data_IF_973164466135
#
_entry.id   IF_973164466135
#
_cell.length_a   1.000
_cell.length_b   1.000
_cell.length_c   1.000
_cell.angle_alpha   90.00
_cell.angle_beta   90.00
_cell.angle_gamma   90.00
#
_symmetry.space_group_name_H-M   'P 1'
#
loop_
_entity.id
_entity.type
_entity.pdbx_description
1 polymer ?
#
# COMPACT_ATOMS: atom_id res chain seq x y z
N UNK A 1 24.68 -25.09 -16.03
CA UNK A 1 25.21 -24.15 -17.48
C UNK A 1 23.90 -22.57 -16.73
N UNK A 2 25.22 -22.00 -16.74
CA UNK A 2 24.86 -20.55 -17.00
C UNK A 2 26.10 -19.60 -17.16
N UNK A 3 26.32 -19.11 -17.90
CA UNK A 3 26.92 -18.18 -18.80
C UNK A 3 27.86 -17.83 -17.82
N UNK A 4 29.12 -17.87 -17.47
CA UNK A 4 30.42 -16.79 -17.34
C UNK A 4 30.54 -15.23 -18.35
N UNK A 5 29.74 -14.53 -18.14
CA UNK A 5 30.09 -13.28 -18.90
C UNK A 5 31.52 -12.93 -18.26
N UNK A 6 32.87 -13.47 -19.33
CA UNK A 6 34.33 -12.87 -19.02
C UNK A 6 33.96 -11.44 -19.84
N UNK A 7 33.72 -10.41 -19.32
CA UNK A 7 34.22 -9.11 -19.77
C UNK A 7 35.64 -9.14 -20.23
N UNK A 8 35.61 -9.47 -20.87
CA UNK A 8 37.49 -9.06 -21.97
C UNK A 8 37.79 -7.65 -21.34
N UNK A 9 38.71 -7.55 -20.55
CA UNK A 9 39.04 -6.57 -19.77
C UNK A 9 40.59 -6.54 -20.99
N UNK A 10 39.75 -5.27 -21.58
CA UNK A 10 40.90 -4.31 -22.54
C UNK A 10 42.41 -4.65 -21.65
N UNK A 11 43.50 -4.98 -22.14
CA UNK A 11 44.62 -4.98 -21.62
C UNK A 11 44.80 -3.15 -22.22
N UNK A 12 45.51 -2.53 -20.47
CA UNK A 12 45.49 -1.35 -19.98
C UNK A 12 47.12 -1.24 -20.27
N UNK A 13 47.20 -0.07 -21.76
CA UNK A 13 48.70 -0.06 -22.24
C UNK A 13 49.27 0.71 -21.63
N UNK A 14 50.15 0.51 -21.65
CA UNK A 14 51.43 1.24 -21.03
C UNK A 14 51.32 2.44 -20.41
N UNK A 15 51.19 2.16 -18.84
CA UNK A 15 50.65 3.65 -17.51
C UNK A 15 51.70 4.33 -17.64
N UNK A 16 52.44 4.79 -18.41
CA UNK A 16 53.36 5.80 -18.02
C UNK A 16 53.28 6.54 -16.75
N UNK A 17 53.38 6.86 -15.68
CA UNK A 17 53.30 7.60 -14.47
C UNK A 17 53.15 9.41 -14.99
N UNK A 18 52.37 9.90 -14.21
CA UNK A 18 52.27 11.40 -14.64
C UNK A 18 53.42 12.28 -13.97
N UNK A 19 54.49 11.48 -13.56
CA UNK A 19 55.46 12.16 -13.17
C UNK A 19 56.89 12.03 -13.84
N UNK A 20 56.24 11.11 -14.83
CA UNK A 20 57.33 10.71 -16.20
C UNK A 20 57.07 11.62 -17.31
N UNK A 21 55.94 12.03 -17.24
CA UNK A 21 55.24 13.05 -18.43
C UNK A 21 55.47 14.66 -18.10
N UNK A 22 55.29 14.58 -16.77
CA UNK A 22 55.72 15.84 -16.21
C UNK A 22 57.49 16.03 -16.68
N UNK A 23 57.96 15.55 -16.14
CA UNK A 23 59.74 15.41 -16.20
C UNK A 23 59.80 15.13 -17.72
N UNK A 24 59.30 14.68 -18.71
CA UNK A 24 59.65 14.31 -20.27
C UNK A 24 59.08 16.37 -20.86
N UNK A 25 58.00 16.75 -20.26
CA UNK A 25 57.72 18.22 -20.38
C UNK A 25 58.45 19.51 -20.08
N UNK A 26 59.25 19.03 -18.71
CA UNK A 26 60.30 19.86 -18.00
C UNK A 26 61.11 19.94 -18.87
N UNK A 27 61.92 18.78 -19.02
CA UNK A 27 63.13 18.19 -19.96
C UNK A 27 62.98 18.68 -21.39
N UNK A 28 61.80 18.39 -21.96
CA UNK A 28 61.58 19.46 -23.27
C UNK A 28 61.85 20.57 -23.18
N UNK A 29 61.28 21.22 -22.43
CA UNK A 29 60.99 23.11 -22.33
C UNK A 29 62.37 23.31 -22.66
N UNK A 30 63.04 22.71 -20.87
CA UNK A 30 64.91 23.17 -21.38
C UNK A 30 65.62 22.78 -22.47
N UNK A 31 65.37 22.04 -23.17
CA UNK A 31 66.05 21.70 -24.34
C UNK A 31 65.98 22.88 -25.24
N UNK A 32 64.58 23.07 -25.36
CA UNK A 32 63.97 23.90 -26.24
C UNK A 32 64.48 25.52 -26.17
N UNK A 33 64.20 25.66 -24.76
CA UNK A 33 64.91 26.84 -24.24
C UNK A 33 66.82 27.43 -24.65
N UNK A 34 67.20 26.14 -24.71
CA UNK A 34 68.79 25.89 -24.58
C UNK A 34 68.73 25.98 -26.33
N UNK A 35 68.03 24.93 -27.16
CA UNK A 35 68.38 25.30 -28.56
C UNK A 35 67.55 26.84 -29.01
N UNK A 36 66.50 27.81 -28.79
CA UNK A 36 66.54 28.66 -28.80
C UNK A 36 67.55 30.02 -28.79
N UNK A 37 67.91 29.73 -27.45
CA UNK A 37 69.02 30.55 -27.14
C UNK A 37 70.78 30.64 -27.99
N UNK A 38 70.53 29.37 -27.92
CA UNK A 38 71.83 28.93 -29.11
C UNK A 38 71.46 29.68 -30.73
N UNK A 39 70.51 29.18 -30.94
CA UNK A 39 69.89 29.88 -32.90
C UNK A 39 69.84 31.23 -32.37
N UNK A 40 69.14 31.67 -31.19
CA UNK A 40 69.38 33.42 -31.61
C UNK A 40 70.90 34.12 -31.22
N UNK A 41 71.49 33.09 -30.73
CA UNK A 41 72.83 34.07 -30.45
C UNK A 41 73.24 33.32 -32.06
N UNK A 42 73.42 32.60 -32.67
CA UNK A 42 73.70 32.23 -34.16
C UNK A 42 72.90 32.97 -35.34
N UNK A 43 72.11 33.72 -34.68
CA UNK A 43 71.32 34.22 -35.73
C UNK A 43 71.73 36.31 -35.48
N UNK A 44 72.11 36.32 -34.56
CA UNK A 44 72.16 37.72 -34.38
C UNK A 44 74.06 37.83 -34.16
N UNK A 45 74.60 37.24 -34.55
CA UNK A 45 76.12 37.15 -34.11
C UNK A 45 76.65 37.02 -35.96
N UNK A 46 75.57 36.74 -36.78
CA UNK A 46 76.02 36.38 -38.34
C UNK A 46 75.70 37.86 -39.08
N UNK A 47 76.17 37.31 -40.26
CA UNK A 47 76.25 38.42 -41.35
C UNK A 47 74.35 39.42 -41.83
N UNK A 48 74.42 40.59 -41.18
CA UNK A 48 72.92 40.81 -41.03
C UNK A 48 72.44 40.78 -42.26
N UNK A 49 72.26 40.63 -43.48
CA UNK A 49 72.08 40.11 -44.73
C UNK A 49 71.31 38.71 -44.85
N UNK A 50 71.77 38.14 -43.89
CA UNK A 50 71.40 36.25 -43.77
C UNK A 50 70.35 35.84 -42.60
N UNK A 51 70.55 36.58 -41.87
CA UNK A 51 69.42 36.66 -40.54
C UNK A 51 68.06 36.35 -40.80
N UNK A 52 67.48 36.84 -42.19
CA UNK A 52 65.94 36.15 -42.33
C UNK A 52 66.28 35.11 -42.92
N UNK A 53 67.22 34.37 -43.48
CA UNK A 53 67.15 33.23 -44.30
C UNK A 53 66.88 32.11 -42.99
N UNK A 54 68.20 32.74 -42.18
CA UNK A 54 68.48 31.86 -41.24
C UNK A 54 67.48 31.33 -40.00
N UNK A 55 66.47 32.60 -39.75
CA UNK A 55 65.45 32.17 -39.29
C UNK A 55 64.20 31.36 -39.66
N UNK A 56 64.20 31.53 -41.16
CA UNK A 56 63.07 31.12 -41.83
C UNK A 56 63.24 29.52 -41.78
N UNK A 57 65.18 28.69 -42.26
CA UNK A 57 65.47 27.63 -41.92
C UNK A 57 65.07 27.15 -40.28
N UNK A 58 65.09 27.99 -39.33
CA UNK A 58 64.88 27.41 -37.91
C UNK A 58 63.21 27.05 -37.64
N UNK A 59 62.37 28.00 -38.34
CA UNK A 59 61.32 28.28 -38.06
C UNK A 59 60.19 26.83 -38.33
N UNK A 60 60.74 25.47 -39.05
CA UNK A 60 59.91 24.89 -38.91
C UNK A 60 60.07 23.31 -37.70
N UNK A 61 61.57 23.88 -37.57
CA UNK A 61 61.91 22.92 -36.09
C UNK A 61 61.75 23.78 -35.15
N UNK A 62 61.67 25.40 -34.34
CA UNK A 62 60.90 25.70 -33.95
C UNK A 62 59.46 25.43 -33.26
N UNK A 63 59.02 24.96 -34.22
CA UNK A 63 57.42 24.68 -34.37
C UNK A 63 57.21 23.44 -34.25
N UNK A 64 58.25 21.92 -34.50
CA UNK A 64 58.16 21.08 -34.08
C UNK A 64 58.46 20.74 -32.47
N UNK A 65 58.96 21.59 -31.79
CA UNK A 65 59.64 21.55 -30.42
C UNK A 65 58.46 21.66 -29.51
N UNK A 66 57.89 23.42 -30.34
CA UNK A 66 56.97 23.99 -29.14
C UNK A 66 55.71 22.57 -29.04
N UNK A 67 55.57 21.84 -30.62
CA UNK A 67 54.15 21.35 -30.51
C UNK A 67 54.55 19.64 -29.10
N UNK A 68 55.87 19.56 -29.56
CA UNK A 68 56.19 18.06 -28.52
C UNK A 68 55.96 18.12 -27.08
N UNK A 69 56.39 19.86 -26.57
CA UNK A 69 56.24 20.31 -25.08
C UNK A 69 54.56 20.00 -25.04
N UNK A 70 54.01 21.08 -26.04
CA UNK A 70 52.30 20.96 -25.89
C UNK A 70 51.83 19.62 -25.29
N UNK A 71 51.75 18.73 -26.39
CA UNK A 71 51.78 17.39 -26.36
C UNK A 71 52.14 16.53 -25.14
N UNK A 72 53.41 16.77 -24.32
CA UNK A 72 53.57 16.32 -23.31
C UNK A 72 52.69 17.01 -22.35
N UNK A 73 52.56 18.09 -22.13
CA UNK A 73 51.52 18.87 -21.49
C UNK A 73 50.09 18.46 -20.97
N UNK A 74 49.17 18.63 -22.82
CA UNK A 74 48.08 17.87 -22.55
C UNK A 74 48.07 16.79 -22.06
N UNK A 75 49.19 15.56 -22.10
CA UNK A 75 49.24 14.12 -21.58
C UNK A 75 49.47 14.20 -19.97
N UNK A 76 49.51 14.96 -19.24
CA UNK A 76 50.29 15.24 -18.44
C UNK A 76 48.61 15.46 -17.52
N UNK A 77 48.10 16.51 -18.16
CA UNK A 77 47.08 16.93 -17.63
C UNK A 77 45.74 15.91 -17.58
N UNK A 78 45.59 15.29 -19.16
CA UNK A 78 45.08 14.46 -18.96
C UNK A 78 44.96 12.91 -17.97
N UNK A 79 46.46 12.64 -17.98
CA UNK A 79 46.09 11.53 -16.83
C UNK A 79 45.97 12.08 -15.06
N UNK A 80 46.43 13.38 -14.74
CA UNK A 80 46.21 14.18 -13.83
C UNK A 80 44.70 13.85 -13.87
N UNK A 81 43.79 14.20 -14.69
CA UNK A 81 42.04 14.64 -14.36
C UNK A 81 41.64 12.92 -14.46
N UNK A 82 42.03 11.80 -14.86
CA UNK A 82 41.62 10.76 -14.65
C UNK A 82 42.12 10.30 -12.86
N UNK A 83 43.23 10.20 -12.74
CA UNK A 83 43.56 9.94 -11.44
C UNK A 83 42.38 10.79 -10.25
N UNK A 84 42.25 12.16 -10.16
CA UNK A 84 41.45 12.99 -9.85
C UNK A 84 39.92 12.14 -9.89
N UNK A 85 39.33 11.86 -10.77
CA UNK A 85 38.13 11.06 -11.44
C UNK A 85 38.22 9.25 -10.29
N UNK A 86 39.34 8.71 -10.51
CA UNK A 86 39.22 7.34 -9.92
C UNK A 86 39.61 8.26 -8.39
N UNK A 87 39.73 8.70 -7.42
CA UNK A 87 39.91 9.02 -6.17
C UNK A 87 38.29 9.98 -6.08
N UNK A 88 37.65 10.33 -6.63
CA UNK A 88 36.38 10.55 -6.58
C UNK A 88 35.35 9.38 -6.66
N UNK A 89 35.79 8.87 -7.50
CA UNK A 89 34.68 7.82 -7.32
C UNK A 89 35.54 6.91 -6.54
N UNK A 90 36.69 6.53 -5.80
CA UNK A 90 36.41 5.75 -4.41
C UNK A 90 36.11 6.61 -3.09
N UNK A 91 36.01 7.80 -3.39
CA UNK A 91 35.44 8.67 -2.23
C UNK A 91 33.76 8.17 -1.68
N UNK A 92 33.46 8.25 -3.46
CA UNK A 92 32.04 7.67 -3.04
C UNK A 92 31.35 6.59 -3.26
N UNK A 93 32.56 5.79 -3.40
CA UNK A 93 31.65 4.43 -2.88
C UNK A 93 32.41 4.03 -1.91
N UNK A 94 33.20 4.67 -1.02
CA UNK A 94 33.32 4.44 0.87
C UNK A 94 32.08 4.93 0.96
N UNK A 95 31.87 6.09 0.91
CA UNK A 95 30.02 7.19 1.42
C UNK A 95 29.19 5.74 1.30
N UNK A 96 29.13 5.22 -0.06
CA UNK A 96 27.97 4.57 -0.25
C UNK A 96 28.12 3.12 0.04
N UNK A 97 29.26 2.70 0.74
CA UNK A 97 29.47 1.42 1.69
C UNK A 97 28.90 1.76 3.29
N UNK A 98 29.42 3.44 3.63
CA UNK A 98 29.15 3.66 4.90
C UNK A 98 27.59 3.99 5.38
N UNK A 99 27.21 4.37 3.74
CA UNK A 99 25.49 4.86 4.05
C UNK A 99 24.98 2.87 4.41
N UNK A 100 25.62 2.22 3.61
CA UNK A 100 24.97 0.74 3.50
C UNK A 100 25.11 0.21 4.78
N UNK A 101 26.09 0.56 5.24
CA UNK A 101 26.02 -0.05 7.17
C UNK A 101 25.25 0.33 8.24
N UNK A 102 25.52 1.74 7.84
CA UNK A 102 24.75 2.85 8.86
C UNK A 102 22.97 2.63 8.61
N UNK A 103 21.92 2.27 7.22
CA UNK A 103 21.33 1.74 6.84
C UNK A 103 20.80 0.43 7.46
N UNK A 104 21.43 -0.86 7.44
CA UNK A 104 21.77 -1.83 8.09
C UNK A 104 20.92 -2.25 9.86
N UNK A 105 22.19 -1.22 10.48
CA UNK A 105 22.41 -0.69 11.78
C UNK A 105 21.19 0.10 12.39
N UNK A 106 20.85 0.34 11.40
CA UNK A 106 19.29 1.38 11.97
C UNK A 106 18.20 0.76 11.70
N UNK A 107 17.93 0.29 10.60
CA UNK A 107 16.98 -0.99 10.71
C UNK A 107 17.30 -2.33 11.69
N UNK A 108 18.14 -2.64 12.07
CA UNK A 108 17.70 -4.07 12.98
C UNK A 108 17.67 -2.81 14.35
N UNK A 109 18.08 -1.44 14.57
CA UNK A 109 17.64 -1.22 15.88
C UNK A 109 16.43 -0.67 15.96
N UNK A 110 15.46 -0.71 14.56
CA UNK A 110 14.10 -0.07 14.59
C UNK A 110 13.39 -1.28 14.86
N UNK A 111 13.51 -2.46 14.24
CA UNK A 111 12.92 -3.84 14.66
C UNK A 111 13.39 -3.87 15.77
N UNK A 112 13.92 -3.96 16.60
CA UNK A 112 14.65 -3.93 17.99
C UNK A 112 13.75 -3.60 18.58
N UNK A 113 13.44 -2.05 18.58
CA UNK A 113 12.74 -1.17 19.05
C UNK A 113 10.77 -1.74 18.98
N UNK A 114 10.70 -1.85 17.54
CA UNK A 114 9.02 -2.61 17.22
C UNK A 114 9.16 -3.82 17.94
N UNK A 115 9.79 -4.46 18.25
CA UNK A 115 9.82 -6.53 18.87
C UNK A 115 9.40 -5.32 20.23
N UNK A 116 10.02 -4.96 21.22
CA UNK A 116 9.68 -3.97 22.67
C UNK A 116 8.44 -3.75 22.43
N UNK A 117 8.04 -2.63 21.89
CA UNK A 117 6.98 -1.83 21.73
C UNK A 117 5.66 -3.60 21.66
N UNK A 118 6.25 -4.34 20.88
CA UNK A 118 4.84 -5.44 20.88
C UNK A 118 5.05 -6.43 21.26
N UNK A 119 6.19 -6.28 22.89
CA UNK A 119 6.38 -7.31 24.00
C UNK A 119 5.59 -6.60 25.10
N UNK A 120 6.05 -4.85 25.08
CA UNK A 120 5.52 -4.46 26.32
C UNK A 120 3.93 -4.44 26.07
N UNK A 121 3.07 -3.78 24.79
CA UNK A 121 1.84 -3.57 24.60
C UNK A 121 1.23 -5.10 25.09
N UNK A 122 1.52 -5.83 24.13
CA UNK A 122 1.27 -7.55 24.84
C UNK A 122 0.69 -7.73 25.97
N UNK A 123 1.68 -7.56 26.88
CA UNK A 123 1.91 -7.43 28.36
C UNK A 123 0.83 -6.08 29.22
N UNK A 124 0.99 -5.34 28.44
CA UNK A 124 0.23 -4.13 29.62
C UNK A 124 -1.60 -4.63 28.83
N UNK A 125 -1.62 -5.69 27.74
CA UNK A 125 -3.56 -6.32 27.56
C UNK A 125 -3.53 -6.94 28.71
N UNK A 126 -2.52 -7.97 29.31
CA UNK A 126 -3.40 -8.71 30.06
C UNK A 126 -2.88 -7.52 32.01
N UNK A 127 -3.22 -6.36 31.73
CA UNK A 127 -2.97 -5.90 33.20
C UNK A 127 -5.03 -5.80 33.63
N UNK A 128 -5.48 -5.87 34.92
CA UNK A 128 -6.61 -5.56 34.76
C UNK A 128 -7.19 -3.99 34.98
N UNK A 129 -6.27 -2.89 34.77
CA UNK A 129 -6.18 -1.75 34.87
C UNK A 129 -6.39 -1.11 33.24
N UNK A 130 -7.82 -0.78 32.82
CA UNK A 130 -8.45 -0.29 31.77
C UNK A 130 -7.15 0.74 31.01
N UNK A 131 -6.34 1.67 31.68
CA UNK A 131 -5.30 2.61 31.62
C UNK A 131 -4.14 1.82 30.63
N UNK A 132 -4.21 0.41 31.69
CA UNK A 132 -2.93 -0.33 30.97
C UNK A 132 -3.19 -0.75 29.90
N UNK A 133 -4.42 -1.18 29.34
CA UNK A 133 -5.11 -1.92 28.17
C UNK A 133 -4.92 -0.88 27.18
N UNK A 134 -5.53 0.16 27.39
CA UNK A 134 -5.25 1.21 26.40
C UNK A 134 -4.03 1.73 25.86
N UNK A 135 -2.79 1.78 27.20
CA UNK A 135 -1.91 1.67 26.45
C UNK A 135 -0.88 1.01 25.54
N UNK A 136 -1.55 -0.25 26.14
CA UNK A 136 -1.31 -1.65 25.08
C UNK A 136 -1.54 -1.35 23.67
N UNK A 137 -3.02 -0.78 23.75
CA UNK A 137 -3.45 -0.57 22.14
C UNK A 137 -2.52 0.48 21.45
N UNK A 138 -2.11 1.16 22.37
CA UNK A 138 -2.02 2.37 21.79
C UNK A 138 0.00 2.00 21.24
N UNK A 139 0.59 1.22 21.88
CA UNK A 139 2.00 0.28 21.71
C UNK A 139 1.72 -0.34 20.46
N UNK A 140 1.15 -0.95 20.30
CA UNK A 140 0.34 -1.99 19.45
C UNK A 140 0.07 -0.89 18.12
N UNK A 141 -0.77 -0.09 18.21
CA UNK A 141 -0.98 0.77 16.92
C UNK A 141 0.32 1.45 16.20
N UNK A 142 1.32 1.53 16.91
CA UNK A 142 2.70 2.12 16.65
C UNK A 142 3.48 1.36 15.85
N UNK A 143 3.19 -0.10 16.51
CA UNK A 143 3.86 -1.23 15.75
C UNK A 143 3.01 -1.69 14.71
N UNK A 144 1.68 -1.23 14.18
CA UNK A 144 0.90 -1.75 12.82
C UNK A 144 1.22 -0.08 12.30
N UNK A 145 1.20 0.89 12.26
CA UNK A 145 1.54 2.05 11.69
C UNK A 145 3.10 2.03 11.27
N UNK A 146 3.77 1.44 11.73
CA UNK A 146 5.45 1.30 11.46
C UNK A 146 5.53 1.22 9.72
N UNK A 147 6.49 2.49 9.06
CA UNK A 147 6.41 2.12 7.61
C UNK A 147 7.32 0.09 7.43
N UNK A 148 8.20 -0.33 8.09
CA UNK A 148 8.70 -1.47 7.69
C UNK A 148 7.95 -2.46 8.17
N UNK A 149 6.81 -2.95 8.85
CA UNK A 149 6.05 -3.56 9.19
C UNK A 149 6.13 -4.94 9.82
N UNK A 150 7.52 -5.11 10.11
CA UNK A 150 7.92 -6.51 10.32
C UNK A 150 7.13 -7.23 11.33
N UNK A 151 6.97 -6.59 11.94
CA UNK A 151 5.89 -7.17 13.44
C UNK A 151 4.07 -7.01 13.20
N UNK A 152 3.90 -6.19 12.04
CA UNK A 152 2.89 -5.49 11.96
C UNK A 152 1.48 -6.58 11.78
N UNK A 153 2.20 -8.01 11.41
CA UNK A 153 1.14 -8.74 11.46
C UNK A 153 0.62 -9.01 12.48
N UNK A 154 1.22 -9.25 13.43
CA UNK A 154 1.20 -10.32 14.80
C UNK A 154 0.64 -9.02 15.84
N UNK A 155 1.21 -7.67 15.67
CA UNK A 155 0.38 -6.63 16.15
C UNK A 155 -1.30 -6.93 15.83
N UNK A 156 -1.33 -6.56 14.21
CA UNK A 156 -2.44 -6.80 13.88
C UNK A 156 -3.79 -8.22 14.07
N UNK A 157 -3.07 -9.23 14.61
CA UNK A 157 -3.84 -10.59 14.86
C UNK A 157 -4.26 -9.82 16.41
N UNK A 158 -3.24 -9.55 17.46
CA UNK A 158 -3.43 -9.37 18.73
C UNK A 158 -4.48 -8.71 18.90
N UNK A 159 -4.43 -7.26 17.96
CA UNK A 159 -5.47 -6.44 18.39
C UNK A 159 -6.97 -7.07 17.78
N UNK A 160 -7.24 -7.28 16.33
CA UNK A 160 -8.04 -8.23 16.07
C UNK A 160 -8.56 -9.36 17.23
N UNK A 161 -7.95 -9.70 17.68
CA UNK A 161 -8.39 -10.39 19.49
C UNK A 161 -8.86 -9.61 20.29
N UNK A 162 -8.30 -9.15 20.12
CA UNK A 162 -8.88 -7.92 21.41
C UNK A 162 -10.63 -7.43 20.85
N UNK A 163 -10.35 -6.93 19.81
CA UNK A 163 -11.02 -6.77 19.10
C UNK A 163 -12.98 -7.61 19.54
N UNK A 164 -12.18 -8.69 19.06
CA UNK A 164 -13.39 -10.25 19.36
C UNK A 164 -13.56 -10.47 20.87
N UNK A 165 -13.10 -10.23 21.61
CA UNK A 165 -12.55 -10.58 23.08
C UNK A 165 -13.92 -8.80 23.93
N UNK A 166 -13.55 -8.39 23.00
CA UNK A 166 -14.85 -6.77 23.34
C UNK A 166 -15.84 -6.20 23.29
N UNK A 167 -16.29 -6.43 21.87
CA UNK A 167 -17.54 -5.89 20.74
C UNK A 167 -18.24 -6.27 21.52
N UNK A 168 -19.13 -7.36 22.57
CA UNK A 168 -20.10 -6.96 23.62
C UNK A 168 -20.44 -6.50 24.57
N UNK A 169 -18.96 -6.41 25.33
CA UNK A 169 -18.92 -5.57 26.91
C UNK A 169 -18.78 -3.98 26.72
N UNK A 170 -20.02 -3.74 27.03
CA UNK A 170 -20.20 -2.12 27.45
C UNK A 170 -19.38 -1.28 28.17
N UNK A 171 -18.26 -2.49 29.55
CA UNK A 171 -17.94 -2.19 30.25
C UNK A 171 -16.41 -1.37 29.65
N UNK A 172 -16.42 -2.29 28.60
CA UNK A 172 -14.69 -2.24 27.52
C UNK A 172 -14.85 -1.48 25.89
N UNK A 173 -16.39 -0.81 25.96
CA UNK A 173 -16.27 -0.11 25.04
C UNK A 173 -15.01 0.91 24.49
N UNK A 174 -14.62 1.73 25.26
CA UNK A 174 -13.60 2.66 24.98
C UNK A 174 -12.25 1.47 24.68
N UNK A 175 -12.25 0.50 25.01
CA UNK A 175 -10.90 -0.66 25.05
C UNK A 175 -11.60 -1.07 22.96
N UNK A 176 -12.37 -1.50 23.36
CA UNK A 176 -13.08 -1.81 21.63
C UNK A 176 -12.92 -1.13 20.51
N UNK A 177 -13.23 0.28 20.92
CA UNK A 177 -13.18 1.41 20.15
C UNK A 177 -11.79 2.00 19.77
N UNK A 178 -11.04 1.79 20.40
CA UNK A 178 -9.17 1.92 20.67
C UNK A 178 -8.87 0.77 20.05
N UNK A 179 -9.02 -0.46 19.90
CA UNK A 179 -8.53 -1.64 19.27
C UNK A 179 -8.78 -1.22 17.39
N UNK A 180 -10.58 -1.34 17.57
CA UNK A 180 -10.64 -0.87 15.99
C UNK A 180 -10.19 -0.02 15.65
N UNK A 181 -10.22 0.91 15.94
CA UNK A 181 -9.47 2.20 15.60
C UNK A 181 -8.19 1.79 15.30
N UNK A 182 -7.13 1.22 15.89
CA UNK A 182 -6.11 0.45 15.48
C UNK A 182 -5.72 -0.36 14.39
N UNK A 183 -6.72 -1.36 14.57
CA UNK A 183 -6.99 -2.72 13.41
C UNK A 183 -6.96 -1.69 11.87
N UNK A 184 -8.37 -0.27 12.49
CA UNK A 184 -8.59 -0.08 10.69
C UNK A 184 -7.41 0.95 10.50
N UNK A 185 -6.72 1.84 11.37
CA UNK A 185 -5.29 2.06 10.83
C UNK A 185 -4.07 1.48 10.12
N UNK A 186 -3.91 0.30 10.79
CA UNK A 186 -3.47 -0.84 9.79
C UNK A 186 -3.59 -1.19 8.61
N UNK A 187 -5.25 -1.29 8.23
CA UNK A 187 -5.46 -1.57 7.71
C UNK A 187 -5.42 -0.25 6.39
N UNK A 188 -5.35 0.81 6.72
CA UNK A 188 -5.17 2.16 5.77
C UNK A 188 -3.61 2.26 4.98
N UNK A 189 -3.07 1.95 6.32
CA UNK A 189 -1.80 1.75 5.96
C UNK A 189 -1.12 0.16 5.18
N UNK A 190 -1.96 -0.83 4.57
CA UNK A 190 -2.26 -1.79 3.80
C UNK A 190 -1.99 -2.94 4.57
N UNK A 191 -1.57 -2.65 5.93
CA UNK A 191 -1.52 -3.89 7.16
C UNK A 191 -3.03 -4.54 7.11
N UNK A 192 -2.96 -6.53 7.40
CA UNK A 192 -3.83 -7.18 7.34
C UNK A 192 -3.45 -8.05 8.50
N UNK A 193 -4.52 -8.22 8.90
CA UNK A 193 -4.93 -9.64 10.39
C UNK A 193 -5.23 -10.62 9.24
N UNK A 194 -4.55 -11.62 10.20
CA UNK A 194 -5.17 -13.32 9.80
C UNK A 194 -5.99 -13.37 9.86
N UNK A 195 -6.71 -13.44 10.79
CA UNK A 195 -7.63 -13.89 11.78
C UNK A 195 -9.00 -13.57 10.98
N UNK A 196 -10.16 -14.28 11.10
CA UNK A 196 -11.24 -14.17 10.80
C UNK A 196 -12.28 -13.99 12.00
N UNK A 197 -12.67 -12.70 11.87
CA UNK A 197 -13.81 -12.36 13.15
C UNK A 197 -15.06 -12.71 12.83
N UNK A 198 -16.02 -13.45 13.70
CA UNK A 198 -17.43 -13.24 14.04
C UNK A 198 -18.07 -12.92 15.11
N UNK A 199 -18.56 -12.00 14.72
CA UNK A 199 -19.41 -11.14 15.69
C UNK A 199 -20.97 -10.67 15.45
N UNK A 200 -21.56 -11.47 16.70
CA UNK A 200 -22.30 -12.21 17.17
C UNK A 200 -23.04 -11.09 17.96
N UNK A 201 -24.43 -10.12 17.58
CA UNK A 201 -24.87 -9.29 18.44
C UNK A 201 -26.51 -9.84 18.76
N UNK A 202 -26.52 -10.07 20.10
CA UNK A 202 -27.64 -10.84 20.24
C UNK A 202 -28.10 -9.86 21.60
N UNK A 203 -29.26 -9.53 21.50
CA UNK A 203 -29.93 -8.34 22.12
C UNK A 203 -30.74 -7.03 21.65
N UNK A 204 -31.38 -6.16 22.41
CA UNK A 204 -31.60 -4.89 21.61
C UNK A 204 -30.25 -4.14 22.34
N UNK A 205 -29.92 -3.84 23.23
CA UNK A 205 -28.68 -2.72 23.20
C UNK A 205 -27.67 -2.63 22.27
N UNK A 206 -27.24 -3.70 21.78
CA UNK A 206 -25.78 -4.30 21.23
C UNK A 206 -26.02 -4.32 19.79
N UNK A 207 -27.18 -3.85 18.85
CA UNK A 207 -27.14 -4.25 17.76
C UNK A 207 -26.29 -3.28 16.68
N UNK A 208 -26.14 -1.99 17.05
CA UNK A 208 -25.32 -1.19 16.02
C UNK A 208 -23.77 -1.21 16.22
N UNK A 209 -23.03 -1.64 14.93
CA UNK A 209 -21.98 -2.28 14.80
C UNK A 209 -20.97 -1.02 14.18
N UNK A 210 -19.80 -1.55 14.47
CA UNK A 210 -18.93 -0.54 13.35
C UNK A 210 -18.33 -1.56 12.62
N UNK A 211 -17.40 -0.74 11.54
CA UNK A 211 -17.15 -1.22 10.94
C UNK A 211 -15.28 -1.64 10.96
N UNK A 212 -15.21 -2.83 10.47
CA UNK A 212 -13.61 -3.56 11.06
C UNK A 212 -13.13 -4.13 9.48
N UNK A 213 -11.75 -2.99 9.26
CA UNK A 213 -11.03 -3.24 8.04
C UNK A 213 -9.87 -3.57 8.74
N UNK A 214 -8.92 -4.10 7.63
CA UNK A 214 -7.89 -4.79 7.94
C UNK A 214 -7.93 -6.18 8.50
N UNK A 215 -8.70 -6.90 8.46
CA UNK A 215 -8.94 -8.30 8.84
C UNK A 215 -8.85 -9.15 7.78
N UNK A 216 -8.83 -10.44 7.77
CA UNK A 216 -8.90 -11.83 6.46
C UNK A 216 -10.73 -11.98 6.30
N UNK A 217 -10.99 -11.51 7.08
CA UNK A 217 -12.51 -12.26 7.21
C UNK A 217 -13.50 -11.26 8.32
N UNK A 218 -14.54 -10.41 8.23
CA UNK A 218 -15.25 -10.40 9.05
C UNK A 218 -16.89 -10.79 9.04
N UNK A 219 -17.46 -11.59 9.84
CA UNK A 219 -18.94 -12.13 9.55
C UNK A 219 -19.26 -11.40 10.56
N UNK A 220 -20.54 -10.36 10.27
CA UNK A 220 -21.33 -9.96 11.16
C UNK A 220 -22.84 -10.78 11.35
N UNK A 221 -23.05 -10.67 12.67
CA UNK A 221 -24.41 -11.94 12.91
C UNK A 221 -25.33 -10.51 13.65
N UNK A 222 -26.94 -10.78 13.17
CA UNK A 222 -28.03 -9.54 13.86
C UNK A 222 -27.17 -8.26 14.31
N UNK A 223 -26.51 -7.52 13.37
CA UNK A 223 -26.20 -6.79 13.64
C UNK A 223 -27.07 -5.14 12.89
N UNK A 224 -27.05 -4.49 13.63
CA UNK A 224 -27.51 -2.69 12.45
C UNK A 224 -26.82 -2.14 12.40
N UNK A 225 -26.53 -2.39 10.63
CA UNK A 225 -26.14 -1.06 10.10
C UNK A 225 -26.51 0.57 9.34
N UNK A 226 -26.74 1.28 9.65
CA UNK A 226 -26.93 2.51 8.62
C UNK A 226 -25.86 3.09 7.29
N UNK A 227 -26.30 4.09 6.93
CA UNK A 227 -25.63 4.21 6.01
C UNK A 227 -23.56 4.71 5.98
N UNK A 228 -23.66 5.35 7.08
CA UNK A 228 -23.08 6.21 7.98
C UNK A 228 -21.81 5.34 7.72
N UNK A 229 -21.76 3.60 8.50
CA UNK A 229 -20.91 2.64 8.83
C UNK A 229 -20.93 1.95 7.65
N UNK A 230 -22.04 1.97 7.09
CA UNK A 230 -21.78 1.05 5.59
C UNK A 230 -20.55 1.45 4.54
N UNK A 231 -20.55 2.75 4.28
CA UNK A 231 -19.73 3.59 3.74
C UNK A 231 -18.10 3.51 4.40
N UNK A 232 -17.80 3.14 5.62
CA UNK A 232 -17.08 2.66 6.11
C UNK A 232 -16.31 2.15 5.55
N UNK A 233 -16.84 0.18 5.25
CA UNK A 233 -16.44 -0.41 4.77
C UNK A 233 -15.58 -0.15 3.78
N UNK A 234 -13.85 -0.39 3.84
CA UNK A 234 -13.42 -0.34 2.74
C UNK A 234 -12.98 -1.55 1.83
N UNK A 235 -13.71 -2.61 1.91
CA UNK A 235 -13.78 -3.82 1.23
C UNK A 235 -14.73 -4.80 1.75
N UNK A 236 -15.77 -4.54 1.13
CA UNK A 236 -16.89 -5.47 1.05
C UNK A 236 -16.69 -7.05 0.86
N UNK A 237 -15.28 -7.18 -0.07
CA UNK A 237 -15.44 -8.80 -0.31
C UNK A 237 -15.06 -9.52 0.49
N UNK A 238 -14.37 -9.30 1.78
CA UNK A 238 -14.18 -9.64 3.08
C UNK A 238 -15.01 -9.15 3.98
N UNK A 239 -15.91 -8.79 4.30
CA UNK A 239 -17.07 -8.73 4.90
C UNK A 239 -18.52 -9.91 4.79
N UNK A 240 -18.67 -10.48 5.79
CA UNK A 240 -20.30 -11.36 5.52
C UNK A 240 -21.25 -10.83 6.42
N UNK A 241 -22.58 -10.99 6.08
CA UNK A 241 -23.64 -10.25 7.20
C UNK A 241 -24.55 -11.63 6.75
N UNK A 242 -25.29 -11.80 7.93
CA UNK A 242 -26.02 -12.99 8.70
C UNK A 242 -26.95 -12.10 9.50
N UNK A 243 -28.32 -12.42 8.69
CA UNK A 243 -29.09 -12.06 9.84
C UNK A 243 -29.41 -10.12 10.14
N UNK A 244 -28.42 -9.75 9.38
CA UNK A 244 -28.47 -8.01 10.08
C UNK A 244 -29.37 -7.47 8.93
N UNK A 245 -29.65 -6.73 9.95
CA UNK A 245 -30.80 -5.18 9.26
C UNK A 245 -29.80 -3.82 8.98
N UNK A 246 -30.44 -3.59 7.47
CA UNK A 246 -29.42 -1.95 6.68
C UNK A 246 -30.68 -1.13 6.69
N UNK A 247 -30.46 0.01 7.24
CA UNK A 247 -31.55 1.13 7.09
C UNK A 247 -30.26 2.31 6.09
N UNK A 248 -30.97 2.62 4.95
CA UNK A 248 -30.79 4.12 4.31
C UNK A 248 -29.38 3.69 3.40
N UNK A 249 -28.86 2.63 3.34
CA UNK A 249 -27.85 2.30 2.66
C UNK A 249 -28.05 2.40 0.96
N UNK A 250 -26.74 2.55 0.54
CA UNK A 250 -26.43 2.25 -1.21
C UNK A 250 -26.10 0.67 -1.00
N UNK A 251 -26.65 -0.36 -1.19
CA UNK A 251 -26.27 -1.98 -1.80
C UNK A 251 -25.60 -1.95 -2.72
N UNK A 252 -24.74 -2.89 -2.99
CA UNK A 252 -24.15 -3.48 -4.41
C UNK A 252 -24.46 -5.16 -4.46
N UNK A 253 -25.86 -5.48 -4.29
CA UNK A 253 -26.38 -6.98 -4.61
C UNK A 253 -25.47 -7.94 -5.27
N UNK A 254 -24.47 -7.70 -5.55
CA UNK A 254 -23.45 -8.60 -6.79
C UNK A 254 -22.61 -9.15 -5.21
N UNK A 255 -22.79 -8.46 -4.34
CA UNK A 255 -21.86 -9.30 -3.51
C UNK A 255 -23.02 -10.26 -2.60
N UNK A 256 -22.08 -11.52 -2.89
CA UNK A 256 -22.48 -12.55 -2.22
C UNK A 256 -22.80 -13.18 -0.80
N UNK A 257 -22.37 -11.58 0.43
CA UNK A 257 -22.10 -11.87 1.31
C UNK A 257 -23.21 -11.69 2.39
N UNK A 258 -23.95 -10.94 1.83
CA UNK A 258 -25.51 -11.08 2.57
C UNK A 258 -26.13 -12.09 2.51
N UNK A 259 -26.86 -12.42 3.95
CA UNK A 259 -27.46 -13.87 3.96
C UNK A 259 -28.67 -13.61 4.80
N UNK A 260 -29.69 -13.95 4.97
CA UNK A 260 -31.16 -13.88 5.83
C UNK A 260 -31.01 -12.45 6.23
N UNK A 261 -30.33 -11.00 5.71
CA UNK A 261 -30.76 -9.93 5.98
C UNK A 261 -32.16 -9.24 5.66
N UNK A 262 -32.00 -8.09 6.61
CA UNK A 262 -33.47 -7.28 5.94
C UNK A 262 -32.83 -5.74 5.78
N UNK A 263 -33.46 -5.43 4.61
CA UNK A 263 -32.70 -3.80 4.12
C UNK A 263 -34.11 -3.29 4.08
N UNK A 264 -33.97 -2.14 4.59
CA UNK A 264 -35.19 -1.05 5.03
C UNK A 264 -34.64 0.36 4.22
N UNK A 265 -35.58 0.77 3.61
CA UNK A 265 -35.19 2.38 2.64
C UNK A 265 -34.08 2.55 2.34
N UNK A 266 -33.41 1.43 1.52
CA UNK A 266 -31.83 1.28 0.92
C UNK A 266 -32.18 1.22 -0.69
N UNK A 267 -31.25 2.12 -0.96
CA UNK A 267 -31.13 1.99 -2.67
C UNK A 267 -30.47 1.12 -3.13
N UNK A 268 -30.70 -0.20 -4.21
CA UNK A 268 -30.11 -1.18 -4.61
C UNK A 268 -29.88 -0.54 -6.04
N UNK A 269 -28.10 -1.34 -6.25
CA UNK A 269 -27.81 -0.84 -7.62
C UNK A 269 -27.38 -2.01 -8.17
N UNK A 270 -27.15 -3.16 -7.87
CA UNK A 270 -27.25 -4.32 -8.50
C UNK A 270 -27.86 -5.66 -7.75
N UNK A 271 -28.05 -6.56 -8.54
CA UNK A 271 -28.98 -7.51 -7.41
C UNK A 271 -28.51 -8.22 -8.90
N UNK A 272 -28.21 -9.94 -7.88
CA UNK A 272 -28.05 -11.13 -7.92
C UNK A 272 -29.47 -11.87 -7.88
N UNK A 273 -29.70 -13.11 -8.54
CA UNK A 273 -30.78 -14.02 -8.06
C UNK A 273 -31.00 -14.41 -6.24
N UNK A 274 -29.73 -15.12 -5.81
CA UNK A 274 -29.41 -15.02 -4.12
C UNK A 274 -29.07 -14.30 -3.65
N UNK A 275 -29.21 -13.18 -4.04
CA UNK A 275 -29.81 -12.09 -3.12
C UNK A 275 -30.63 -11.55 -2.57
N UNK A 276 -31.65 -11.48 -3.43
CA UNK A 276 -33.04 -11.16 -3.49
C UNK A 276 -33.76 -12.92 -3.26
N UNK A 277 -33.07 -13.78 -2.96
CA UNK A 277 -33.93 -15.06 -2.25
C UNK A 277 -33.48 -15.00 -0.65
N UNK A 278 -32.28 -14.32 -0.37
CA UNK A 278 -32.33 -14.87 0.61
C UNK A 278 -32.31 -13.42 1.63
N UNK A 279 -32.89 -12.33 1.90
CA UNK A 279 -32.98 -11.25 2.04
C UNK A 279 -34.29 -10.35 1.77
N UNK A 280 -35.17 -10.27 3.12
CA UNK A 280 -36.35 -9.47 2.71
C UNK A 280 -35.79 -8.13 2.76
N UNK A 281 -36.46 -7.02 2.28
CA UNK A 281 -36.59 -5.56 1.54
C UNK A 281 -37.95 -4.75 2.17
N UNK A 282 -37.65 -3.85 2.57
CA UNK A 282 -39.17 -3.00 2.93
C UNK A 282 -38.84 -1.15 2.67
N UNK A 283 -39.53 -1.02 1.76
CA UNK A 283 -39.22 0.46 1.62
C UNK A 283 -37.85 0.94 0.85
N UNK A 284 -37.46 -0.18 -0.37
CA UNK A 284 -36.74 0.33 -0.84
C UNK A 284 -36.43 0.92 -2.09
N UNK A 285 -35.55 1.32 -2.99
CA UNK A 285 -35.40 1.73 -4.36
C UNK A 285 -34.66 1.17 -5.09
N UNK A 286 -35.69 0.91 -5.82
CA UNK A 286 -34.94 -0.08 -6.87
C UNK A 286 -34.34 0.21 -8.24
N UNK A 287 -34.64 1.77 -8.69
CA UNK A 287 -34.83 2.40 -9.95
C UNK A 287 -33.29 2.58 -10.71
N UNK A 288 -33.18 1.90 -11.79
CA UNK A 288 -31.96 1.67 -12.45
C UNK A 288 -30.89 1.01 -12.59
N UNK A 289 -31.46 0.14 -11.06
CA UNK A 289 -30.69 -1.19 -10.71
C UNK A 289 -30.41 -1.92 -11.95
N UNK A 290 -28.93 -2.76 -11.87
CA UNK A 290 -28.62 -3.65 -12.55
C UNK A 290 -28.50 -5.10 -12.75
N UNK A 291 -29.03 -5.97 -13.14
CA UNK A 291 -28.83 -7.45 -13.19
C UNK A 291 -27.68 -8.19 -13.32
N UNK A 292 -26.56 -8.91 -12.11
CA UNK A 292 -25.23 -9.67 -12.52
C UNK A 292 -25.79 -10.87 -12.40
N UNK A 293 -26.30 -11.82 -13.46
CA UNK A 293 -26.27 -12.98 -13.55
C UNK A 293 -26.95 -13.81 -14.17
N UNK A 294 -27.03 -15.07 -14.31
CA UNK A 294 -28.49 -15.55 -14.90
C UNK A 294 -29.89 -15.68 -14.38
N UNK A 295 -31.13 -15.07 -15.07
CA UNK A 295 -32.36 -14.53 -14.85
C UNK A 295 -32.70 -15.30 -14.48
N UNK A 296 -33.41 -15.43 -13.36
CA UNK A 296 -35.00 -16.36 -12.44
C UNK A 296 -35.80 -16.62 -13.77
N UNK A 297 -36.49 -17.72 -13.69
CA UNK A 297 -37.74 -18.04 -15.16
C UNK A 297 -38.65 -17.77 -14.00
N UNK A 298 -40.20 -17.77 -14.40
CA UNK A 298 -41.06 -18.21 -13.77
C UNK A 298 -41.66 -19.26 -13.82
N UNK A 299 -43.09 -20.06 -13.10
CA UNK A 299 -43.16 -21.60 -12.21
C UNK A 299 -44.68 -21.39 -12.39
N UNK A 300 -45.27 -21.53 -13.50
CA UNK A 300 -46.83 -21.70 -13.59
C UNK A 300 -47.26 -21.54 -12.63
N UNK A 301 -48.42 -20.74 -12.52
CA UNK A 301 -49.48 -20.35 -11.57
C UNK A 301 -49.25 -19.40 -10.47
N UNK A 302 -48.44 -18.38 -10.36
CA UNK A 302 -48.05 -17.09 -9.29
C UNK A 302 -47.90 -15.86 -9.84
N UNK A 303 -48.38 -15.36 -8.73
CA UNK A 303 -48.36 -13.71 -9.22
C UNK A 303 -47.00 -13.27 -9.06
N UNK A 304 -47.16 -12.12 -9.78
CA UNK A 304 -45.39 -11.06 -10.02
C UNK A 304 -44.59 -11.30 -8.47
N UNK A 305 -43.76 -11.31 -8.12
CA UNK A 305 -43.23 -10.74 -6.84
C UNK A 305 -42.05 -9.14 -6.75
N UNK A 306 -42.33 -8.07 -8.16
CA UNK A 306 -42.70 -6.76 -8.20
C UNK A 306 -44.04 -6.77 -7.79
N UNK A 307 -44.70 -6.60 -7.82
CA UNK A 307 -45.88 -6.73 -6.66
C UNK A 307 -45.86 -6.92 -5.94
N UNK A 308 -45.19 -8.33 -5.01
CA UNK A 308 -45.04 -8.68 -3.51
C UNK A 308 -43.72 -7.49 -3.33
N UNK A 309 -42.55 -7.29 -4.11
CA UNK A 309 -41.79 -6.07 -3.73
C UNK A 309 -42.63 -4.86 -3.23
N UNK A 310 -43.44 -4.05 -4.44
CA UNK A 310 -44.20 -3.05 -4.41
C UNK A 310 -45.39 -2.73 -3.24
N UNK A 311 -45.62 -4.28 -3.23
CA UNK A 311 -46.91 -4.60 -1.72
C UNK A 311 -46.06 -4.02 -0.24
N UNK A 312 -44.84 -4.47 -0.32
CA UNK A 312 -43.97 -4.35 0.93
C UNK A 312 -43.45 -2.77 0.79
N UNK A 313 -43.73 -1.75 0.07
CA UNK A 313 -43.91 -0.27 -0.08
C UNK A 313 -42.57 0.32 -1.30
N UNK A 314 -41.35 -0.69 -1.78
CA UNK A 314 -40.22 -0.87 -2.78
C UNK A 314 -40.88 -0.23 -3.54
N UNK A 315 -39.88 0.40 -4.17
CA UNK A 315 -40.23 1.95 -5.25
C UNK A 315 -39.70 1.54 -6.23
N UNK A 316 -40.17 1.85 -7.55
CA UNK A 316 -39.67 2.12 -9.17
C UNK A 316 -39.69 3.23 -9.84
N UNK A 317 -38.67 3.79 -10.21
CA UNK A 317 -39.19 5.17 -11.07
C UNK A 317 -39.61 4.73 -12.38
N UNK A 318 -40.40 5.38 -12.95
CA UNK A 318 -40.95 4.91 -13.99
C UNK A 318 -40.72 5.55 -15.61
N UNK A 319 -39.59 6.63 -14.95
CA UNK A 319 -38.89 7.76 -15.74
C UNK A 319 -37.42 6.30 -16.07
N UNK A 320 -37.33 5.53 -14.54
CA UNK A 320 -35.83 5.39 -14.59
C UNK A 320 -35.92 3.77 -14.76
N UNK A 321 -36.29 3.05 -15.26
CA UNK A 321 -36.76 1.71 -15.06
C UNK A 321 -35.69 0.89 -14.65
N UNK A 322 -35.49 -0.58 -13.77
CA UNK A 322 -34.49 -1.74 -13.56
C UNK A 322 -33.52 -1.60 -14.77
N UNK A 323 -32.59 -1.70 -15.07
CA UNK A 323 -31.56 -1.66 -16.36
C UNK A 323 -31.28 -2.84 -17.13
N UNK A 324 -31.78 -3.50 -17.77
CA UNK A 324 -31.10 -4.50 -18.56
C UNK A 324 -31.81 -4.74 -20.22
N UNK A 325 -30.17 -5.04 -20.98
CA UNK A 325 -29.86 -5.61 -22.12
C UNK A 325 -31.09 -6.64 -22.78
N UNK A 326 -31.90 -7.10 -21.85
CA UNK A 326 -32.87 -8.02 -22.46
C UNK A 326 -34.13 -7.69 -21.78
N UNK A 327 -35.46 -7.99 -22.16
CA UNK A 327 -36.61 -8.09 -21.54
C UNK A 327 -36.83 -9.19 -20.08
N UNK A 328 -37.33 -8.74 -19.69
CA UNK A 328 -37.36 -9.33 -18.22
C UNK A 328 -39.05 -9.79 -17.23
N UNK A 329 -39.19 -10.69 -16.59
CA UNK A 329 -40.72 -11.50 -15.88
C UNK A 329 -39.80 -12.67 -15.10
N UNK A 330 -40.23 -11.64 -13.95
CA UNK A 330 -39.47 -12.03 -12.63
C UNK A 330 -40.08 -13.55 -11.49
N UNK A 331 -40.74 -13.92 -12.36
CA UNK A 331 -42.23 -13.53 -11.70
C UNK A 331 -43.45 -14.77 -11.26
N UNK A 332 -42.86 -15.24 -10.80
CA UNK A 332 -43.08 -16.80 -10.03
C UNK A 332 -42.59 -17.54 -9.22
N UNK A 333 -41.37 -16.69 -8.81
CA UNK A 333 -40.17 -17.57 -8.44
C UNK A 333 -39.85 -17.40 -7.17
N UNK A 334 -40.47 -16.60 -6.55
CA UNK A 334 -39.49 -16.26 -4.95
C UNK A 334 -40.98 -16.60 -3.76
N UNK A 335 -40.94 -18.03 -2.70
CA UNK A 335 -41.17 -18.05 -1.45
C UNK A 335 -40.02 -18.19 -0.54
N UNK A 336 -40.10 -17.20 0.78
CA UNK A 336 -38.85 -17.40 1.59
C UNK A 336 -39.82 -17.72 3.06
N UNK A 337 -39.14 -19.02 3.44
CA UNK A 337 -39.54 -19.86 5.20
C UNK A 337 -40.69 -19.12 5.47
N UNK A 338 -41.67 -19.62 6.31
CA UNK A 338 -42.22 -19.00 7.25
C UNK A 338 -41.40 -18.84 8.57
N UNK A 339 -41.46 -17.84 9.66
CA UNK A 339 -40.92 -17.96 10.65
C UNK A 339 -42.10 -18.70 11.42
N UNK A 340 -41.72 -20.22 12.21
CA UNK A 340 -42.46 -20.54 13.37
C UNK A 340 -43.44 -19.75 13.93
N UNK A 341 -44.47 -19.71 14.25
CA UNK A 341 -45.70 -19.09 15.22
C UNK A 341 -44.81 -19.14 17.05
N UNK A 342 -44.48 -18.10 17.06
CA UNK A 342 -43.92 -18.11 18.67
C UNK A 342 -45.48 -18.09 19.20
N UNK A 343 -45.72 -18.99 20.11
CA UNK A 343 -46.57 -19.40 21.03
C UNK A 343 -46.23 -19.10 22.12
N UNK A 344 -46.82 -17.44 21.92
CA UNK A 344 -46.87 -16.65 23.29
C UNK A 344 -48.12 -17.28 24.29
N UNK A 345 -47.89 -18.38 25.20
CA UNK A 345 -48.65 -18.60 26.00
C UNK A 345 -49.22 -17.12 27.04
N UNK A 346 -50.87 -17.24 26.78
CA UNK A 346 -51.06 -16.07 27.29
C UNK A 346 -50.95 -16.48 28.95
N UNK A 347 -50.29 -15.92 29.55
CA UNK A 347 -50.30 -15.56 31.16
C UNK A 347 -51.57 -15.66 31.70
N UNK A 348 -52.54 -16.45 31.77
CA UNK A 348 -53.71 -16.70 32.39
C UNK A 348 -53.34 -15.54 34.21
N UNK A 349 -53.78 -14.57 34.13
CA UNK A 349 -54.44 -13.78 35.23
C UNK A 349 -55.91 -14.22 35.75
N UNK A 350 -55.81 -15.44 36.61
CA UNK A 350 -57.28 -14.84 37.07
C UNK A 350 -56.60 -16.02 38.61
N UNK A 351 -56.65 -14.72 39.65
CA UNK A 351 -57.39 -13.95 39.89
C UNK A 351 -58.19 -14.44 40.95
N UNK A 352 -58.62 -14.50 42.65
CA UNK A 352 -58.81 -14.81 43.65
C UNK A 352 -59.86 -15.57 43.40
N UNK A 353 -60.38 -16.71 44.17
CA UNK A 353 -61.42 -16.62 45.61
C UNK A 353 -60.97 -18.25 46.28
N UNK A 354 -61.40 -17.89 47.83
CA UNK A 354 -61.78 -19.25 48.66
C UNK A 354 -61.62 -20.53 48.75
N UNK A 355 -60.98 -20.80 49.64
CA UNK A 355 -61.07 -22.24 50.84
C UNK A 355 -60.48 -21.09 51.98
#
# INVERSE_FOLDING_TARGET
MQESNHETAVPEGPQIKADTWFALAIAGFFITLTLFSGVAIWVFTGEPNLALQRAQAFTPFGGALIATVTFCTIAWRGVLNTKQLEYQAEQIRHQADQLGQTRRQNDAKDDENLAKLLMDGTKLLGEPRESHVLAGVAALQAVVTSPRGAFSPQAMDILADLVEVTYTDHAKVKIFDAAREAVNLGAAGGRMSTRMLRLTYAGVDNRWVYAINGVARVTYVSAEIDDMEYLRFADLSRVRFEGCEFTGVIVDGNHRNFVDCTLSSCEIRTMASGFLMKNAFDNCDFSGAKFTGSRPVPKKDRPHPWQNLRDRGNWFKQENPIISDARIVWEDFLDEVAPLPVDHEPIEQEDRTSA
#
